data_IF_489019305480
#
_entry.id   IF_489019305480
#
_cell.length_a   1.000
_cell.length_b   1.000
_cell.length_c   1.000
_cell.angle_alpha   90.00
_cell.angle_beta   90.00
_cell.angle_gamma   90.00
#
_symmetry.space_group_name_H-M   'P 1'
#
loop_
_entity.id
_entity.type
_entity.pdbx_description
1 polymer ?
#
# COMPACT_ATOMS: atom_id res chain seq x y z
N UNK A 1 -0.15 5.33 25.27
CA UNK A 1 -0.42 4.56 24.37
C UNK A 1 -1.91 4.44 23.49
N UNK A 2 -2.30 4.89 23.05
CA UNK A 2 -3.85 4.99 21.91
C UNK A 2 -4.46 3.88 22.04
N UNK A 3 -5.73 3.58 22.34
CA UNK A 3 -6.66 2.43 22.31
C UNK A 3 -6.42 1.85 21.00
N UNK A 4 -6.37 2.72 19.98
CA UNK A 4 -5.99 1.82 18.99
C UNK A 4 -4.75 1.40 18.74
N UNK A 5 -3.37 1.24 19.46
CA UNK A 5 -2.50 0.64 19.24
C UNK A 5 -2.48 -0.51 19.87
N UNK A 6 -2.85 -0.39 20.83
CA UNK A 6 -3.04 -1.77 21.85
C UNK A 6 -4.03 -2.32 21.21
N UNK A 7 -4.94 -2.58 20.37
CA UNK A 7 -5.79 -3.42 19.60
C UNK A 7 -5.46 -3.92 18.69
N UNK A 8 -4.26 -3.11 17.51
CA UNK A 8 -3.42 -3.76 16.58
C UNK A 8 -2.11 -4.69 17.63
N UNK A 9 -1.67 -4.66 18.98
CA UNK A 9 -0.82 -5.40 19.26
C UNK A 9 -1.56 -6.86 20.00
N UNK A 10 -2.88 -6.47 19.89
CA UNK A 10 -3.96 -7.78 20.15
C UNK A 10 -4.25 -8.62 18.70
N UNK A 11 -4.27 -7.45 17.89
CA UNK A 11 -4.40 -8.36 16.86
C UNK A 11 -3.19 -9.10 16.43
N UNK A 12 -1.96 -8.81 16.23
CA UNK A 12 -0.60 -9.49 15.95
C UNK A 12 -0.44 -11.00 16.74
N UNK A 13 -1.31 -11.06 17.80
CA UNK A 13 -0.81 -12.39 18.69
C UNK A 13 -1.92 -13.20 18.14
N UNK A 14 -2.78 -12.83 17.46
CA UNK A 14 -3.48 -14.08 16.91
C UNK A 14 -2.87 -14.35 15.15
N UNK A 15 -2.09 -13.57 14.90
CA UNK A 15 -1.32 -13.92 13.38
C UNK A 15 -0.50 -15.41 13.61
N UNK A 16 -1.03 -16.22 13.11
CA UNK A 16 -0.46 -17.74 12.32
C UNK A 16 0.87 -17.61 11.41
N UNK A 17 1.81 -17.47 11.42
CA UNK A 17 2.99 -17.86 10.40
C UNK A 17 2.78 -18.75 9.51
N UNK A 18 2.22 -20.12 10.31
CA UNK A 18 2.21 -21.32 9.31
C UNK A 18 1.28 -21.32 8.59
N UNK A 19 0.04 -20.78 9.37
CA UNK A 19 -1.69 -20.44 8.16
C UNK A 19 -1.59 -19.11 7.51
N UNK A 20 -0.25 -17.92 7.76
CA UNK A 20 -0.92 -16.79 6.89
C UNK A 20 -2.41 -16.59 7.61
N UNK A 21 -3.08 -16.57 8.60
CA UNK A 21 -4.68 -16.50 9.10
C UNK A 21 -4.62 -16.13 10.93
N UNK A 22 -5.15 -15.28 11.36
CA UNK A 22 -5.54 -15.10 12.28
C UNK A 22 -6.05 -15.82 12.77
N UNK A 23 -6.17 -16.68 14.11
CA UNK A 23 -6.38 -17.38 14.67
C UNK A 23 -7.91 -17.57 15.86
N UNK A 24 -8.97 -17.07 15.35
CA UNK A 24 -10.24 -16.96 15.89
C UNK A 24 -10.51 -18.13 16.40
N UNK A 25 -11.36 -18.11 17.86
CA UNK A 25 -12.50 -19.10 18.63
C UNK A 25 -13.61 -19.82 17.42
N UNK A 26 -13.83 -18.94 16.64
CA UNK A 26 -14.60 -19.73 15.43
C UNK A 26 -14.00 -20.01 14.10
N UNK A 27 -12.68 -20.23 14.31
CA UNK A 27 -11.79 -20.47 12.70
C UNK A 27 -10.93 -19.04 12.11
N UNK A 28 -10.13 -19.53 11.47
CA UNK A 28 -9.13 -18.75 10.95
C UNK A 28 -9.57 -17.86 10.13
N UNK A 29 -9.54 -16.57 10.22
CA UNK A 29 -9.56 -15.71 8.81
C UNK A 29 -8.41 -14.52 8.62
N UNK A 30 -8.32 -14.41 7.71
CA UNK A 30 -7.37 -13.27 7.44
C UNK A 30 -7.54 -12.40 6.09
N UNK A 31 -7.47 -11.16 5.89
CA UNK A 31 -7.51 -10.21 4.55
C UNK A 31 -6.97 -11.48 3.39
N UNK A 32 -8.35 -11.11 2.41
CA UNK A 32 -8.30 -12.04 1.08
C UNK A 32 -8.10 -11.09 0.02
N UNK A 33 -8.00 -11.60 -1.65
CA UNK A 33 -7.98 -10.81 -2.68
C UNK A 33 -9.28 -10.07 -3.16
N UNK A 34 -10.80 -10.84 -2.47
CA UNK A 34 -11.48 -9.76 -2.09
C UNK A 34 -11.85 -8.76 -1.51
N UNK A 35 -11.35 -8.78 -0.06
CA UNK A 35 -11.21 -7.57 0.74
C UNK A 35 -10.08 -6.56 0.01
N UNK A 36 -8.99 -7.06 -0.31
CA UNK A 36 -8.09 -5.71 -1.48
C UNK A 36 -9.26 -4.91 -2.20
N UNK A 37 -9.81 -6.06 -3.22
CA UNK A 37 -10.38 -5.13 -4.09
C UNK A 37 -11.53 -4.32 -3.86
N UNK A 38 -12.08 -4.74 -2.53
CA UNK A 38 -14.05 -3.99 -2.15
C UNK A 38 -13.00 -2.61 -1.41
N UNK A 39 -12.08 -3.10 -0.70
CA UNK A 39 -11.44 -1.80 0.27
C UNK A 39 -10.34 -0.61 -0.76
N UNK A 40 -9.72 -0.93 -2.03
CA UNK A 40 -9.40 0.06 -2.58
C UNK A 40 -9.54 -0.19 -4.37
N UNK A 41 -10.64 -0.81 -4.86
CA UNK A 41 -10.78 -1.43 -6.54
C UNK A 41 -9.75 -1.80 -7.13
N UNK A 42 -8.56 -2.40 -6.77
CA UNK A 42 -7.48 -2.56 -7.26
C UNK A 42 -7.55 -3.73 -8.01
N UNK A 43 -7.16 -3.87 -9.38
CA UNK A 43 -7.49 -5.11 -10.13
C UNK A 43 -6.72 -6.04 -9.33
N UNK A 44 -7.34 -7.53 -9.48
CA UNK A 44 -7.15 -8.65 -8.82
C UNK A 44 -6.80 -9.76 -10.72
N UNK A 45 -7.01 -9.38 -11.85
CA UNK A 45 -6.68 -10.00 -13.27
C UNK A 45 -6.24 -8.73 -13.85
N UNK A 46 -4.78 -9.55 -14.05
CA UNK A 46 -3.85 -8.30 -14.57
C UNK A 46 -2.34 -9.28 -15.13
N UNK A 47 -1.64 -8.67 -15.49
CA UNK A 47 -0.31 -9.47 -15.76
C UNK A 47 0.30 -9.32 -14.69
N UNK A 48 1.08 -10.57 -14.20
CA UNK A 48 2.03 -10.59 -13.13
C UNK A 48 3.02 -9.21 -12.58
N UNK A 49 3.27 -9.47 -11.40
CA UNK A 49 4.41 -8.01 -11.33
C UNK A 49 5.31 -8.21 -12.43
N UNK A 50 5.33 -6.57 -12.59
CA UNK A 50 6.66 -6.33 -13.70
C UNK A 50 8.11 -6.78 -13.09
N UNK A 51 7.82 -7.51 -12.01
CA UNK A 51 9.36 -7.79 -11.52
C UNK A 51 9.57 -9.19 -11.72
N UNK A 52 8.55 -9.72 -12.39
CA UNK A 52 8.52 -11.26 -13.18
C UNK A 52 8.73 -11.13 -14.85
N UNK A 53 7.93 -9.67 -15.01
CA UNK A 53 7.69 -9.55 -16.57
C UNK A 53 7.93 -8.66 -16.80
N UNK A 54 9.57 -8.17 -17.24
CA UNK A 54 10.13 -7.46 -18.43
C UNK A 54 9.33 -6.74 -18.75
N UNK A 55 8.95 -5.42 -19.11
CA UNK A 55 7.86 -5.01 -19.80
C UNK A 55 8.99 -3.92 -20.81
N UNK A 56 8.83 -4.60 -22.42
CA UNK A 56 9.71 -4.17 -23.13
C UNK A 56 9.13 -2.45 -23.69
N UNK A 57 8.09 -2.31 -23.28
CA UNK A 57 7.59 -1.05 -23.52
C UNK A 57 7.26 0.46 -22.08
N UNK A 58 7.54 0.13 -21.40
CA UNK A 58 7.80 0.30 -20.35
C UNK A 58 9.04 1.69 -20.60
N UNK A 59 9.18 2.93 -20.06
CA UNK A 59 9.62 3.85 -19.94
C UNK A 59 11.34 3.67 -19.72
N UNK A 60 12.20 3.46 -20.20
CA UNK A 60 13.82 3.54 -19.60
C UNK A 60 14.18 4.78 -19.10
N UNK A 61 13.80 5.39 -17.96
CA UNK A 61 14.34 6.31 -17.38
C UNK A 61 15.76 6.32 -17.03
N UNK A 62 16.53 7.39 -17.52
CA UNK A 62 17.71 7.11 -17.16
C UNK A 62 18.21 6.89 -15.27
N UNK A 63 19.39 6.54 -14.83
CA UNK A 63 19.29 5.88 -13.55
C UNK A 63 18.96 7.43 -12.67
N UNK A 64 18.21 7.29 -12.14
CA UNK A 64 17.51 8.17 -11.15
C UNK A 64 19.03 8.88 -10.15
N UNK A 65 19.25 10.34 -11.29
CA UNK A 65 20.65 10.97 -10.06
C UNK A 65 20.33 11.41 -9.12
N UNK A 66 18.53 11.44 -9.10
CA UNK A 66 18.20 12.09 -8.12
C UNK A 66 17.68 11.18 -6.69
N UNK A 67 18.00 11.14 -5.66
CA UNK A 67 17.87 10.27 -4.75
C UNK A 67 16.70 11.57 -3.92
N UNK A 68 15.61 10.98 -3.92
CA UNK A 68 14.47 11.95 -3.16
C UNK A 68 14.45 11.49 -1.52
N UNK A 69 14.74 12.38 -0.84
CA UNK A 69 14.64 12.45 0.29
C UNK A 69 13.30 12.12 1.03
N UNK A 70 12.10 12.73 0.46
CA UNK A 70 10.77 12.75 1.31
C UNK A 70 10.28 13.21 -0.15
N UNK A 71 8.60 12.33 -0.23
CA UNK A 71 7.71 12.37 -1.17
C UNK A 71 7.07 13.72 -1.95
N UNK A 72 7.35 14.53 -0.28
CA UNK A 72 6.87 16.14 -0.89
C UNK A 72 7.75 16.93 -1.76
N UNK A 73 9.29 16.60 -1.92
CA UNK A 73 10.65 16.47 -2.60
C UNK A 73 10.11 16.98 -4.12
N UNK A 74 9.39 15.18 -4.14
CA UNK A 74 8.70 14.85 -5.71
C UNK A 74 8.06 15.81 -6.16
N UNK A 75 7.15 15.53 -5.33
CA UNK A 75 5.49 16.48 -5.38
C UNK A 75 6.44 18.26 -6.09
N UNK A 76 6.89 19.12 -5.15
CA UNK A 76 7.27 20.51 -5.03
C UNK A 76 8.14 20.44 -6.41
N UNK A 77 9.17 19.15 -6.77
CA UNK A 77 9.60 19.53 -8.00
C UNK A 77 8.84 19.76 -9.43
N UNK A 78 7.59 18.90 -9.23
CA UNK A 78 6.58 18.94 -10.43
C UNK A 78 5.03 19.26 -10.03
N UNK A 79 5.35 20.48 -9.28
CA UNK A 79 3.99 21.19 -9.03
C UNK A 79 4.02 22.45 -10.21
N UNK A 80 5.06 23.06 -10.36
CA UNK A 80 5.10 24.04 -10.80
C UNK A 80 4.52 24.29 -12.59
N UNK A 81 3.97 22.85 -13.25
CA UNK A 81 4.13 23.06 -14.52
C UNK A 81 2.58 23.20 -15.32
N UNK A 82 2.30 24.43 -15.95
CA UNK A 82 0.95 24.50 -16.54
C UNK A 82 0.85 23.65 -17.88
N UNK A 83 1.38 22.92 -18.41
CA UNK A 83 1.69 22.21 -19.59
C UNK A 83 1.04 20.63 -19.19
N UNK A 84 0.56 19.96 -20.23
CA UNK A 84 0.81 18.84 -20.25
C UNK A 84 2.17 17.86 -19.32
N UNK A 85 1.55 16.69 -18.47
CA UNK A 85 2.75 16.01 -17.57
C UNK A 85 3.54 15.47 -18.82
N UNK A 86 4.66 15.02 -18.70
CA UNK A 86 6.01 14.70 -19.16
C UNK A 86 5.98 13.22 -18.86
N UNK A 87 6.18 12.70 -19.75
CA UNK A 87 6.24 11.15 -19.65
C UNK A 87 7.14 10.84 -17.90
N UNK A 88 7.62 11.40 -17.68
CA UNK A 88 9.04 11.60 -16.79
C UNK A 88 8.15 11.59 -15.27
N UNK A 89 6.98 12.97 -15.55
CA UNK A 89 6.03 13.37 -14.30
C UNK A 89 5.12 12.72 -14.24
N UNK A 90 4.81 11.69 -15.23
CA UNK A 90 3.59 10.60 -15.20
C UNK A 90 4.41 9.90 -14.34
N UNK A 91 5.59 8.96 -14.51
CA UNK A 91 5.58 7.75 -14.09
C UNK A 91 6.18 7.87 -12.28
N UNK A 92 6.73 9.21 -12.26
CA UNK A 92 7.27 10.10 -10.77
C UNK A 92 5.77 10.00 -10.17
N UNK A 93 5.07 10.75 -10.55
CA UNK A 93 3.28 10.53 -9.95
C UNK A 93 3.04 9.20 -9.48
N UNK A 94 3.30 8.12 -10.25
CA UNK A 94 2.83 6.82 -10.05
C UNK A 94 4.05 6.23 -9.22
N UNK A 95 5.11 6.51 -9.33
CA UNK A 95 6.34 6.09 -8.14
C UNK A 95 5.41 6.30 -6.70
N UNK A 96 5.51 7.83 -6.82
CA UNK A 96 4.77 7.99 -5.23
C UNK A 96 3.51 7.55 -4.70
N UNK A 97 2.87 7.70 -5.92
CA UNK A 97 1.48 6.92 -5.68
C UNK A 97 1.18 5.52 -4.53
N UNK A 98 2.38 4.90 -5.51
CA UNK A 98 2.41 3.33 -5.29
C UNK A 98 3.16 3.29 -4.23
N UNK A 99 4.56 3.83 -3.77
CA UNK A 99 5.27 3.59 -2.72
C UNK A 99 4.24 4.24 -1.29
N UNK A 100 3.59 5.61 -1.37
CA UNK A 100 3.02 5.99 -0.52
C UNK A 100 2.16 5.78 -0.13
N UNK A 101 0.96 5.20 -0.85
CA UNK A 101 -0.48 5.26 -0.47
C UNK A 101 -0.79 3.30 -0.37
N UNK A 102 -0.26 2.57 -1.41
CA UNK A 102 -0.39 1.25 -1.37
C UNK A 102 0.39 0.27 -0.80
N UNK A 103 1.83 0.60 -1.10
CA UNK A 103 3.01 -0.21 -0.71
C UNK A 103 3.72 0.15 0.75
N UNK A 104 3.69 1.69 1.20
CA UNK A 104 3.78 2.32 1.76
C UNK A 104 5.49 1.70 2.62
N UNK A 105 6.55 2.28 1.97
CA UNK A 105 8.04 1.59 2.39
C UNK A 105 8.53 2.12 3.41
N UNK A 106 8.90 2.08 4.69
CA UNK A 106 9.22 1.95 6.15
C UNK A 106 9.76 3.33 5.95
N UNK A 107 10.67 3.70 5.38
CA UNK A 107 11.91 4.70 4.59
C UNK A 107 11.47 5.97 4.39
N UNK A 108 9.96 6.03 4.31
CA UNK A 108 9.09 7.64 4.94
C UNK A 108 9.65 8.53 2.59
N UNK A 109 10.39 7.38 1.97
CA UNK A 109 10.85 8.07 1.32
C UNK A 109 10.58 6.92 -0.58
N UNK A 110 10.04 7.69 -1.72
CA UNK A 110 10.21 6.70 -2.38
C UNK A 110 10.95 5.74 -2.66
N UNK A 111 11.03 4.33 -2.46
CA UNK A 111 11.78 3.41 -2.89
C UNK A 111 11.63 2.87 -4.53
N UNK A 112 13.28 2.85 -4.92
CA UNK A 112 13.47 2.02 -5.78
C UNK A 112 12.99 1.16 -6.17
N UNK A 113 12.78 0.06 -5.61
CA UNK A 113 12.61 -1.14 -5.66
C UNK A 113 11.53 -0.74 -6.62
N UNK A 114 10.72 -0.17 -6.16
CA UNK A 114 8.73 0.18 -6.54
C UNK A 114 8.93 1.20 -8.09
N UNK A 115 10.01 1.65 -8.77
CA UNK A 115 10.12 2.42 -10.18
C UNK A 115 10.05 1.71 -10.90
N UNK A 116 10.19 0.25 -11.34
CA UNK A 116 10.30 -0.39 -12.57
C UNK A 116 8.74 -0.36 -12.82
N UNK A 117 7.99 -0.68 -11.40
CA UNK A 117 6.31 -0.99 -11.66
C UNK A 117 6.12 0.61 -11.80
N UNK A 118 6.66 1.23 -11.46
CA UNK A 118 5.72 2.62 -11.98
C UNK A 118 5.89 2.84 -13.08
N UNK A 119 7.13 2.47 -14.16
CA UNK A 119 7.51 2.50 -15.28
C UNK A 119 6.62 1.83 -16.02
N UNK A 120 6.14 0.54 -15.66
CA UNK A 120 5.33 -0.31 -16.42
C UNK A 120 3.80 -0.35 -16.23
N UNK A 121 3.28 0.95 -14.88
CA UNK A 121 1.73 1.26 -15.09
C UNK A 121 1.75 2.44 -15.61
N UNK A 122 3.03 3.48 -16.43
CA UNK A 122 2.56 4.35 -17.04
C UNK A 122 2.43 4.05 -18.61
N UNK A 123 2.78 2.90 -19.07
CA UNK A 123 2.20 2.39 -20.45
C UNK A 123 0.59 2.29 -20.63
N UNK A 124 0.16 2.16 -19.33
CA UNK A 124 -1.74 1.61 -19.66
C UNK A 124 -2.11 0.72 -19.05
N UNK A 125 -1.19 -0.42 -18.97
CA UNK A 125 -1.53 -1.56 -18.79
C UNK A 125 -1.95 -2.31 -17.56
N UNK A 126 -2.47 -3.14 -17.42
CA UNK A 126 -3.41 -3.73 -16.16
C UNK A 126 -2.33 -4.86 -15.24
N UNK A 127 -1.89 -4.31 -14.20
CA UNK A 127 -0.97 -5.19 -13.63
C UNK A 127 -1.90 -6.06 -12.25
N UNK A 128 -1.19 -6.92 -11.71
CA UNK A 128 -2.29 -7.40 -10.34
C UNK A 128 -1.79 -6.63 -8.74
N UNK A 129 -2.20 -5.63 -9.25
CA UNK A 129 -1.46 -4.82 -7.79
C UNK A 129 -2.36 -5.63 -6.95
N UNK A 130 -3.54 -5.99 -7.09
CA UNK A 130 -4.22 -6.54 -5.44
C UNK A 130 -3.52 -7.74 -4.93
N UNK A 131 -2.91 -8.36 -5.65
CA UNK A 131 -2.40 -9.90 -5.77
C UNK A 131 -0.60 -9.36 -4.77
N UNK A 132 -0.42 -8.30 -5.41
CA UNK A 132 1.07 -7.74 -5.38
C UNK A 132 0.60 -7.49 -3.81
N UNK A 133 -0.21 -6.19 -3.28
CA UNK A 133 -0.38 -5.46 -1.79
C UNK A 133 -0.62 -6.80 -0.94
N UNK A 134 -1.31 -8.00 -1.06
CA UNK A 134 -1.96 -8.54 -0.59
C UNK A 134 -0.84 -9.63 -0.11
N UNK A 135 0.30 -9.88 -1.20
CA UNK A 135 1.39 -10.59 -0.67
C UNK A 135 2.16 -9.50 0.22
N UNK A 136 2.48 -8.59 -0.03
CA UNK A 136 3.44 -7.53 0.69
C UNK A 136 2.67 -7.45 2.40
N UNK A 137 1.46 -7.53 2.47
CA UNK A 137 0.37 -7.65 3.67
C UNK A 137 1.23 -9.08 4.34
N UNK A 138 1.15 -10.16 3.87
CA UNK A 138 1.33 -11.30 4.52
C UNK A 138 2.71 -11.14 4.53
N UNK A 139 3.64 -10.87 4.24
CA UNK A 139 5.10 -10.79 4.85
C UNK A 139 4.96 -9.85 5.45
N UNK A 140 4.94 -8.80 5.63
CA UNK A 140 4.61 -7.57 6.36
C UNK A 140 4.40 -8.74 7.81
N UNK A 141 3.04 -8.99 7.92
CA UNK A 141 2.31 -10.00 8.90
C UNK A 141 3.80 -10.63 9.91
N UNK A 142 4.01 -11.62 8.94
CA UNK A 142 5.17 -12.94 9.36
C UNK A 142 6.38 -12.33 9.79
N UNK A 143 6.77 -11.10 9.09
CA UNK A 143 8.00 -10.37 9.50
C UNK A 143 7.74 -9.60 10.64
N UNK A 144 6.92 -9.31 11.52
CA UNK A 144 6.23 -8.69 12.63
C UNK A 144 6.48 -9.85 14.02
N UNK A 145 5.53 -10.58 13.05
CA UNK A 145 5.74 -12.35 14.11
C UNK A 145 7.11 -13.00 14.50
N UNK A 146 7.38 -12.93 13.30
CA UNK A 146 9.08 -13.42 13.70
C UNK A 146 10.33 -12.69 14.20
N UNK A 147 10.41 -11.30 14.10
CA UNK A 147 11.78 -10.46 14.24
C UNK A 147 11.02 -10.15 15.41
N UNK A 148 10.11 -9.30 15.89
CA UNK A 148 9.38 -8.53 16.85
C UNK A 148 9.72 -7.26 16.74
N UNK A 149 9.54 -6.86 15.86
CA UNK A 149 9.66 -5.08 15.36
C UNK A 149 8.31 -5.04 14.83
N UNK A 150 7.51 -4.11 16.18
CA UNK A 150 6.15 -3.61 15.22
C UNK A 150 6.41 -2.43 14.03
N UNK A 151 7.87 -2.29 13.58
CA UNK A 151 8.45 -1.08 12.60
C UNK A 151 8.67 -1.96 11.31
N UNK A 152 8.43 -3.36 11.29
CA UNK A 152 7.95 -3.62 9.66
C UNK A 152 6.47 -3.86 9.06
N UNK A 153 5.25 -3.85 9.87
CA UNK A 153 3.95 -3.69 9.49
C UNK A 153 3.85 -2.37 8.86
N UNK A 154 4.63 -1.37 9.32
CA UNK A 154 4.27 0.40 9.05
C UNK A 154 3.92 0.46 7.53
N UNK A 155 4.13 -0.46 6.66
CA UNK A 155 3.98 0.31 5.14
C UNK A 155 2.55 -0.03 4.80
N UNK A 156 1.96 -1.56 4.93
CA UNK A 156 0.59 -2.18 4.83
C UNK A 156 0.04 -2.85 6.44
N UNK A 157 -0.30 -1.47 7.19
CA UNK A 157 -0.70 -1.63 8.84
C UNK A 157 -2.25 -0.96 8.23
N UNK A 158 -1.99 -0.14 7.46
CA UNK A 158 -3.37 0.49 6.80
C UNK A 158 -4.71 -0.39 6.55
N UNK A 159 -4.10 -1.62 6.07
CA UNK A 159 -4.74 -2.58 5.61
C UNK A 159 -5.62 -3.35 6.34
N UNK A 160 -4.86 -3.51 7.36
CA UNK A 160 -5.02 -4.30 8.57
C UNK A 160 -5.83 -3.76 9.36
N UNK A 161 -5.81 -2.33 9.62
CA UNK A 161 -6.26 -1.45 9.98
C UNK A 161 -7.95 -1.24 9.65
N UNK A 162 -8.33 -1.08 8.20
CA UNK A 162 -9.29 -1.38 6.96
C UNK A 162 -9.99 -2.15 7.05
N UNK A 163 -9.37 -3.76 7.04
CA UNK A 163 -10.15 -4.83 7.08
C UNK A 163 -10.58 -5.19 8.61
N UNK A 164 -9.71 -4.71 9.58
CA UNK A 164 -10.16 -4.91 10.96
C UNK A 164 -11.79 -3.88 11.62
N UNK A 165 -11.74 -2.81 10.68
CA UNK A 165 -12.91 -1.82 10.78
C UNK A 165 -13.64 -2.08 10.40
N UNK A 166 -13.92 -3.49 9.45
CA UNK A 166 -15.17 -3.28 8.34
C UNK A 166 -15.42 -4.80 9.20
N UNK A 167 -14.83 -5.97 9.65
CA UNK A 167 -15.07 -7.19 10.12
C UNK A 167 -14.97 -6.93 11.75
N UNK A 168 -14.69 -5.78 12.47
CA UNK A 168 -14.53 -5.45 13.92
C UNK A 168 -14.75 -4.60 13.91
N UNK A 169 -16.34 -3.87 13.50
CA UNK A 169 -16.70 -2.60 13.81
C UNK A 169 -17.23 -2.19 15.00
N UNK A 170 -17.66 -3.24 15.82
CA UNK A 170 -18.41 -2.95 17.11
C UNK A 170 -16.80 -2.36 18.23
N UNK A 171 -15.68 -2.74 18.06
CA UNK A 171 -14.88 -2.74 18.18
C UNK A 171 -13.61 -2.03 18.09
N UNK A 172 -13.48 -1.41 16.85
CA UNK A 172 -12.99 -0.19 16.30
C UNK A 172 -14.32 0.86 16.26
N UNK A 173 -15.42 1.19 16.48
CA UNK A 173 -17.01 1.53 16.89
C UNK A 173 -15.93 3.55 16.19
N UNK A 174 -15.67 3.23 14.81
CA UNK A 174 -15.36 4.57 14.30
C UNK A 174 -16.19 5.66 14.75
N UNK A 175 -15.43 6.99 15.40
CA UNK A 175 -16.36 8.05 15.34
C UNK A 175 -16.01 8.72 14.48
N UNK A 176 -16.83 8.22 13.39
CA UNK A 176 -16.72 8.97 11.45
C UNK A 176 -17.58 10.08 12.20
N UNK A 177 -17.31 11.65 12.91
CA UNK A 177 -17.83 12.60 13.07
C UNK A 177 -16.99 12.64 11.23
N UNK A 178 -17.82 12.82 10.69
CA UNK A 178 -18.06 13.00 8.97
C UNK A 178 -18.31 14.73 9.69
N UNK A 179 -17.43 15.81 9.72
CA UNK A 179 -17.68 16.57 9.78
C UNK A 179 -18.21 17.00 8.51
N UNK A 180 -19.20 17.67 8.83
CA UNK A 180 -20.16 18.26 7.59
C UNK A 180 -18.88 19.22 6.67
N UNK A 181 -18.88 18.51 5.48
CA UNK A 181 -18.33 19.60 4.74
C UNK A 181 -19.15 19.89 4.07
N UNK A 182 -19.04 22.01 4.30
CA UNK A 182 -19.69 22.76 4.02
C UNK A 182 -20.26 22.55 2.48
N UNK A 183 -21.34 22.29 2.18
CA UNK A 183 -21.43 22.54 0.67
C UNK A 183 -21.60 24.07 0.07
N UNK A 184 -20.48 24.37 -0.85
CA UNK A 184 -20.43 26.27 -1.26
C UNK A 184 -21.12 25.44 -2.33
N UNK A 185 -22.57 26.11 -2.39
CA UNK A 185 -23.45 26.80 -3.53
C UNK A 185 -23.01 28.04 -3.84
#
# INVERSE_FOLDING_TARGET
MSKQSVLFDCMFRFWSPSSNAFMFSWGPMSPTLYDVYLFTDLPLVGLDSPYLIDDPSAPKLSPLRYCFPSYRVVVKQYEACSDAPSVTEHVLFLWVLVCQYFFCPISGKPSAEYLPLACSLSTGRIYNLGAMLLVSFYQGMNSCVVNNPLSRLEGVAWLLQVWAAAYFSEIFSFQLHLAPYPLLY
#
